data_IF_904313956017
#
_entry.id   IF_904313956017
#
_cell.length_a   1.000
_cell.length_b   1.000
_cell.length_c   1.000
_cell.angle_alpha   90.00
_cell.angle_beta   90.00
_cell.angle_gamma   90.00
#
_symmetry.space_group_name_H-M   'P 1'
#
loop_
_entity.id
_entity.type
_entity.pdbx_description
1 polymer ?
#
# COMPACT_ATOMS: atom_id res chain seq x y z
N UNK A 1 31.23 -13.40 40.44
CA UNK A 1 30.50 -14.12 41.22
C UNK A 1 29.47 -12.66 42.06
N UNK A 2 28.57 -12.87 41.30
CA UNK A 2 27.04 -12.14 42.06
C UNK A 2 26.73 -12.39 43.54
N UNK A 3 27.21 -11.63 44.34
CA UNK A 3 27.35 -11.50 45.40
C UNK A 3 25.62 -11.69 46.20
N UNK A 4 25.03 -12.75 46.18
CA UNK A 4 23.70 -13.49 46.55
C UNK A 4 23.31 -13.14 47.94
N UNK A 5 24.61 -13.11 49.14
CA UNK A 5 24.65 -12.57 50.07
C UNK A 5 24.22 -11.21 50.37
N UNK A 6 23.78 -10.28 49.88
CA UNK A 6 23.56 -9.06 50.04
C UNK A 6 22.23 -8.70 49.94
N UNK A 7 21.75 -9.79 49.05
CA UNK A 7 20.25 -9.41 48.44
C UNK A 7 19.18 -10.39 50.09
N UNK A 8 19.56 -11.34 50.20
CA UNK A 8 19.36 -11.82 51.69
C UNK A 8 19.56 -10.96 52.82
N UNK A 9 20.55 -10.36 53.15
CA UNK A 9 20.78 -9.48 54.33
C UNK A 9 19.65 -8.24 54.49
N UNK A 10 19.71 -7.91 53.37
CA UNK A 10 18.62 -6.92 53.05
C UNK A 10 17.38 -7.21 53.34
N UNK A 11 16.75 -8.20 52.22
CA UNK A 11 15.72 -9.07 52.99
C UNK A 11 14.98 -9.18 54.10
N UNK A 12 15.45 -9.58 55.10
CA UNK A 12 15.78 -10.05 56.22
C UNK A 12 15.79 -8.73 57.05
N UNK A 13 16.72 -7.74 56.84
CA UNK A 13 17.05 -6.80 57.74
C UNK A 13 15.11 -5.72 57.29
N UNK A 14 14.55 -5.79 56.06
CA UNK A 14 13.39 -5.26 55.67
C UNK A 14 12.24 -5.97 56.56
N UNK A 15 12.15 -7.63 56.65
CA UNK A 15 11.50 -8.32 57.34
C UNK A 15 11.50 -7.66 58.60
N UNK A 16 12.91 -8.21 59.46
CA UNK A 16 13.01 -7.61 60.86
C UNK A 16 12.77 -6.12 61.01
N UNK A 17 12.54 -5.07 60.28
CA UNK A 17 12.36 -3.77 60.47
C UNK A 17 10.88 -3.67 60.81
N UNK A 18 10.16 -4.44 60.09
CA UNK A 18 8.51 -4.88 59.92
C UNK A 18 8.23 -5.01 60.57
N UNK A 19 8.60 -6.31 61.18
CA UNK A 19 8.06 -6.65 62.60
C UNK A 19 8.63 -5.77 63.69
N UNK A 20 9.79 -5.32 64.16
CA UNK A 20 9.99 -4.61 65.32
C UNK A 20 9.11 -2.83 65.07
N UNK A 21 9.08 -2.29 64.12
CA UNK A 21 8.82 -1.24 63.31
C UNK A 21 7.60 -0.77 62.54
N UNK A 22 7.27 -1.47 62.18
CA UNK A 22 5.90 -1.70 61.43
C UNK A 22 6.44 -1.56 59.83
N UNK A 23 5.03 -1.69 59.35
CA UNK A 23 5.06 -1.49 57.29
C UNK A 23 6.08 -0.30 57.02
N UNK A 24 5.57 0.76 57.83
CA UNK A 24 5.85 1.90 57.28
C UNK A 24 7.45 1.84 57.76
N UNK A 25 8.51 1.90 58.20
CA UNK A 25 9.77 1.64 58.67
C UNK A 25 10.51 0.71 57.52
N UNK A 26 9.94 0.15 57.22
CA UNK A 26 10.30 -1.22 56.26
C UNK A 26 10.20 -0.88 54.90
N UNK A 27 9.25 -0.20 53.92
CA UNK A 27 8.97 0.47 52.73
C UNK A 27 10.21 0.18 52.20
N UNK A 28 11.00 1.38 52.78
CA UNK A 28 12.31 1.80 52.16
C UNK A 28 13.51 0.80 52.00
N UNK A 29 13.49 -0.31 52.89
CA UNK A 29 14.46 -1.45 52.85
C UNK A 29 13.97 -2.29 51.57
N UNK A 30 12.36 -2.57 51.94
CA UNK A 30 11.92 -3.39 50.64
C UNK A 30 12.27 -3.05 49.02
N UNK A 31 12.70 -1.71 49.21
CA UNK A 31 12.81 -0.94 48.07
C UNK A 31 14.11 -1.16 47.67
N UNK A 32 14.65 -0.91 48.41
CA UNK A 32 16.77 -1.50 48.15
C UNK A 32 17.26 -3.39 48.33
N UNK A 33 16.05 -3.81 48.45
CA UNK A 33 15.84 -5.22 48.73
C UNK A 33 15.43 -5.98 47.61
N UNK A 34 14.58 -5.11 46.84
CA UNK A 34 13.96 -5.32 45.45
C UNK A 34 15.05 -5.04 44.48
N UNK A 35 15.94 -4.04 44.26
CA UNK A 35 17.15 -3.26 43.44
C UNK A 35 18.01 -4.56 43.84
N UNK A 36 18.46 -4.96 44.68
CA UNK A 36 19.25 -5.61 44.74
C UNK A 36 19.20 -6.91 43.81
N UNK A 37 18.15 -7.72 44.34
CA UNK A 37 17.29 -8.97 44.42
C UNK A 37 17.68 -9.00 42.26
N UNK A 38 17.36 -7.40 41.90
CA UNK A 38 17.21 -7.82 40.79
C UNK A 38 18.39 -7.47 39.71
N UNK A 39 19.64 -6.62 40.08
CA UNK A 39 20.92 -7.20 40.34
C UNK A 39 21.39 -8.08 40.09
N UNK A 40 20.93 -9.26 40.99
CA UNK A 40 21.14 -10.78 41.16
C UNK A 40 20.46 -11.40 39.89
N UNK A 41 20.10 -11.18 38.99
CA UNK A 41 18.75 -11.38 38.36
C UNK A 41 17.55 -12.48 38.93
N UNK A 42 17.21 -11.95 40.09
CA UNK A 42 16.05 -12.85 40.89
C UNK A 42 14.84 -11.86 40.99
N UNK A 43 14.35 -11.19 39.48
CA UNK A 43 13.53 -10.67 39.19
C UNK A 43 12.08 -11.40 40.20
N UNK A 44 11.55 -12.50 39.89
CA UNK A 44 10.45 -13.21 40.17
C UNK A 44 10.65 -12.96 41.76
N UNK A 45 11.46 -13.64 42.81
CA UNK A 45 11.71 -13.41 44.24
C UNK A 45 11.09 -12.18 44.39
N UNK A 46 11.77 -11.28 43.73
CA UNK A 46 11.59 -9.56 43.96
C UNK A 46 10.21 -8.92 43.95
N UNK A 47 9.65 -9.75 42.97
CA UNK A 47 8.41 -9.35 42.47
C UNK A 47 7.60 -10.30 43.87
N UNK A 48 7.53 -11.00 44.17
CA UNK A 48 7.04 -11.83 45.11
C UNK A 48 6.56 -11.25 46.29
N UNK A 49 8.23 -10.59 46.67
CA UNK A 49 8.57 -10.16 48.22
C UNK A 49 7.69 -8.66 47.85
N UNK A 50 7.91 -8.02 47.02
CA UNK A 50 6.59 -6.73 46.73
C UNK A 50 5.51 -6.65 47.04
N UNK A 51 4.84 -7.98 46.20
CA UNK A 51 3.46 -8.65 46.34
C UNK A 51 2.82 -8.86 47.82
N UNK A 52 3.54 -9.43 48.39
CA UNK A 52 3.45 -9.82 50.20
C UNK A 52 3.74 -8.47 50.56
N UNK A 53 4.43 -7.45 50.40
CA UNK A 53 4.27 -6.39 51.45
C UNK A 53 3.24 -5.55 51.15
N UNK A 54 2.81 -5.46 49.72
CA UNK A 54 2.04 -4.39 49.39
C UNK A 54 0.80 -4.84 49.46
N UNK A 55 0.40 -6.50 49.82
CA UNK A 55 -1.09 -6.81 50.25
C UNK A 55 -0.98 -6.69 51.87
N UNK A 56 0.22 -6.56 52.59
CA UNK A 56 0.36 -6.57 53.85
C UNK A 56 -0.35 -5.31 54.47
N UNK A 57 -1.30 -5.13 54.14
CA UNK A 57 -2.25 -3.61 54.35
C UNK A 57 -1.78 -3.33 55.69
N UNK A 58 -1.53 -2.07 56.60
CA UNK A 58 -1.51 -1.77 58.23
C UNK A 58 -2.99 -1.23 58.10
N UNK A 59 -3.51 -1.51 59.02
CA UNK A 59 -4.58 -0.53 59.73
C UNK A 59 -4.48 1.58 59.42
N UNK A 60 -5.38 1.48 58.90
CA UNK A 60 -5.44 3.23 59.01
C UNK A 60 -5.40 3.77 60.27
N UNK A 61 -4.30 4.53 61.33
CA UNK A 61 -4.19 4.62 62.08
C UNK A 61 -4.51 6.25 61.66
N UNK A 62 -4.51 7.21 62.89
CA UNK A 62 -4.47 8.48 62.89
C UNK A 62 -3.34 9.60 62.69
N UNK A 63 -2.55 8.92 61.65
CA UNK A 63 -1.34 9.95 61.57
C UNK A 63 -1.51 11.31 60.96
N UNK A 64 -0.40 11.88 61.31
CA UNK A 64 -0.41 13.43 60.64
C UNK A 64 -0.35 13.40 59.21
N UNK A 65 -1.69 14.46 58.62
CA UNK A 65 -1.23 14.72 56.85
C UNK A 65 -0.09 14.04 56.46
N UNK A 66 0.75 15.05 56.81
CA UNK A 66 2.51 15.02 55.82
C UNK A 66 2.96 13.72 56.19
N UNK A 67 2.84 12.91 56.96
CA UNK A 67 3.55 11.60 57.29
C UNK A 67 2.62 10.58 56.88
N UNK A 68 1.27 10.71 56.15
CA UNK A 68 0.20 10.20 55.24
C UNK A 68 0.84 10.35 53.53
N UNK A 69 1.25 11.43 53.96
CA UNK A 69 2.14 11.62 52.28
C UNK A 69 2.79 10.73 51.45
N UNK A 70 3.95 11.01 53.08
CA UNK A 70 5.12 10.34 52.53
C UNK A 70 4.82 8.95 52.78
N UNK A 71 4.16 8.24 53.18
CA UNK A 71 3.79 6.85 53.00
C UNK A 71 3.29 6.79 51.72
N UNK A 72 2.26 7.72 50.92
CA UNK A 72 1.67 6.75 49.92
C UNK A 72 2.96 7.21 48.93
N UNK A 73 3.52 8.01 49.19
CA UNK A 73 5.08 8.14 48.16
C UNK A 73 5.19 7.06 47.79
N UNK A 74 6.03 6.12 49.01
CA UNK A 74 6.99 5.22 49.30
C UNK A 74 6.26 4.18 49.40
N UNK A 75 5.32 3.74 49.31
CA UNK A 75 4.27 2.37 48.67
C UNK A 75 4.13 2.80 47.17
N UNK A 76 3.77 3.89 46.56
CA UNK A 76 3.82 3.91 45.09
C UNK A 76 4.75 3.52 44.54
N UNK A 77 6.17 3.93 45.30
CA UNK A 77 7.39 3.73 44.56
C UNK A 77 7.62 2.30 44.58
N UNK A 78 7.46 1.55 45.52
CA UNK A 78 6.98 -0.24 45.21
C UNK A 78 5.68 -0.26 44.40
N UNK A 79 4.69 0.23 44.39
CA UNK A 79 3.66 -0.44 43.13
C UNK A 79 4.63 -0.48 41.98
N UNK A 80 5.13 1.30 41.36
CA UNK A 80 5.51 0.86 40.20
C UNK A 80 7.11 -0.21 40.36
N UNK A 81 7.93 0.08 40.94
CA UNK A 81 8.57 -1.16 40.84
C UNK A 81 8.08 -2.60 40.87
N UNK A 82 7.05 -3.01 41.76
CA UNK A 82 6.66 -4.02 41.24
C UNK A 82 5.92 -3.78 40.02
N UNK A 83 5.24 -3.27 39.21
CA UNK A 83 4.29 -3.14 37.99
C UNK A 83 5.43 -3.14 36.64
N UNK A 84 6.60 -2.80 36.96
CA UNK A 84 8.07 -2.89 36.18
C UNK A 84 8.44 -4.37 36.36
N UNK A 85 8.48 -5.28 37.70
CA UNK A 85 9.06 -6.47 37.43
C UNK A 85 8.28 -6.99 36.74
N UNK A 86 7.11 -7.36 37.01
CA UNK A 86 5.48 -8.03 35.74
C UNK A 86 6.41 -7.95 34.70
N UNK A 87 5.75 -6.46 34.45
CA UNK A 87 6.42 -6.24 32.51
C UNK A 87 7.50 -7.12 32.73
N UNK A 88 8.42 -6.75 33.37
CA UNK A 88 9.76 -7.39 33.12
C UNK A 88 9.57 -9.41 32.93
N UNK A 89 8.64 -9.60 32.82
CA UNK A 89 8.24 -11.33 32.69
C UNK A 89 8.03 -11.92 33.96
N UNK A 90 8.48 -11.26 35.05
CA UNK A 90 7.83 -12.30 36.19
C UNK A 90 6.17 -12.01 36.31
N UNK A 91 5.73 -12.96 35.72
CA UNK A 91 4.36 -12.85 36.07
C UNK A 91 3.94 -14.24 36.73
N UNK A 92 2.87 -14.24 37.72
CA UNK A 92 2.50 -15.32 38.33
C UNK A 92 0.84 -15.29 38.76
N UNK A 93 0.05 -15.84 38.74
CA UNK A 93 -1.11 -15.80 39.55
C UNK A 93 -1.58 -14.91 40.90
N UNK A 94 -0.79 -14.81 41.51
CA UNK A 94 -0.43 -14.06 42.78
C UNK A 94 -0.23 -12.82 42.35
N UNK A 95 0.69 -12.21 41.22
CA UNK A 95 1.05 -11.04 40.93
C UNK A 95 -0.14 -10.51 39.73
N UNK A 96 -0.70 -11.08 39.51
CA UNK A 96 -1.86 -10.73 38.62
C UNK A 96 -2.95 -10.29 39.81
N UNK A 97 -3.40 -10.98 40.56
CA UNK A 97 -4.35 -10.96 41.42
C UNK A 97 -3.94 -9.64 42.69
N UNK A 98 -2.66 -9.64 42.65
CA UNK A 98 -2.50 -7.97 43.06
C UNK A 98 -2.43 -7.27 42.91
N UNK A 99 -1.69 -7.47 40.99
CA UNK A 99 -2.35 -5.83 40.20
C UNK A 99 -3.51 -5.74 40.27
N UNK A 100 -4.60 -7.00 40.07
CA UNK A 100 -5.57 -5.98 39.91
C UNK A 100 -6.61 -5.24 41.33
N UNK A 101 -5.61 -5.74 42.45
CA UNK A 101 -6.27 -5.46 43.55
C UNK A 101 -5.63 -4.09 43.46
N UNK A 102 -4.84 -3.48 43.31
CA UNK A 102 -4.12 -2.34 43.17
C UNK A 102 -4.86 -1.61 42.02
N UNK A 103 -5.17 -2.13 41.09
CA UNK A 103 -6.05 -1.50 39.71
C UNK A 103 -7.32 -0.65 40.35
N UNK A 104 -8.41 -1.78 41.22
CA UNK A 104 -9.45 -1.77 42.04
C UNK A 104 -8.96 -0.11 43.11
N UNK A 105 -7.86 -0.51 43.95
CA UNK A 105 -7.48 1.10 44.51
C UNK A 105 -7.40 2.08 43.72
N UNK A 106 -7.07 2.23 43.01
CA UNK A 106 -6.53 3.03 41.79
C UNK A 106 -7.13 3.12 40.49
N UNK A 107 -8.42 2.92 40.04
CA UNK A 107 -9.44 2.76 39.15
C UNK A 107 -8.73 3.81 37.94
N UNK A 108 -7.84 5.36 38.05
CA UNK A 108 -7.50 6.06 36.94
C UNK A 108 -6.26 6.03 36.63
N UNK A 109 -5.57 4.92 37.32
CA UNK A 109 -3.90 4.11 36.97
C UNK A 109 -3.55 3.15 35.70
N UNK A 110 -4.07 4.20 34.40
CA UNK A 110 -3.71 3.39 33.57
C UNK A 110 -2.28 2.77 32.84
N UNK A 111 -1.40 3.28 33.47
CA UNK A 111 0.12 2.35 33.60
C UNK A 111 -0.27 1.24 34.40
N UNK A 112 -0.71 0.68 35.64
CA UNK A 112 -0.97 0.20 35.90
C UNK A 112 -1.75 -1.05 35.76
N UNK A 113 -3.05 -0.41 35.28
CA UNK A 113 -3.72 -1.38 34.35
C UNK A 113 -3.33 -1.90 33.18
N UNK A 114 -2.76 -1.24 32.47
CA UNK A 114 -2.13 -1.74 31.23
C UNK A 114 -1.14 -2.99 31.56
N UNK A 115 -0.24 -2.65 32.55
CA UNK A 115 0.71 -3.92 33.20
C UNK A 115 -0.05 -5.41 33.26
N UNK A 116 -1.71 -5.18 34.09
CA UNK A 116 -2.20 -6.19 34.44
C UNK A 116 -2.80 -6.79 32.92
N UNK A 117 -3.14 -5.79 32.06
CA UNK A 117 -3.77 -6.59 30.35
C UNK A 117 -2.14 -6.68 30.12
N UNK A 118 -1.10 -6.39 29.94
CA UNK A 118 0.12 -7.14 29.57
C UNK A 118 0.37 -8.38 30.13
N UNK A 119 0.08 -9.00 31.77
CA UNK A 119 0.51 -10.06 32.57
C UNK A 119 -0.70 -11.05 32.10
N UNK A 120 -1.98 -10.55 32.26
CA UNK A 120 -3.03 -11.41 31.54
C UNK A 120 -2.94 -12.03 30.02
N UNK A 121 -2.38 -11.55 29.03
CA UNK A 121 -2.15 -11.52 27.94
C UNK A 121 -1.05 -12.90 28.04
N UNK A 122 0.28 -12.39 28.88
CA UNK A 122 1.19 -13.42 29.19
C UNK A 122 0.91 -14.39 29.46
N UNK A 123 0.27 -14.79 30.02
CA UNK A 123 -0.76 -16.49 30.83
C UNK A 123 -1.71 -16.75 29.98
N UNK A 124 -2.19 -16.12 28.52
CA UNK A 124 -2.90 -16.84 28.23
C UNK A 124 -4.04 -16.24 28.17
N UNK A 125 -4.69 -15.64 29.09
CA UNK A 125 -6.44 -15.15 29.58
C UNK A 125 -6.30 -13.62 28.64
N UNK A 126 -6.28 -14.21 27.13
CA UNK A 126 -6.70 -12.68 26.11
C UNK A 126 -7.88 -12.11 26.42
N UNK A 127 -8.63 -12.92 26.85
CA UNK A 127 -10.43 -12.44 27.03
C UNK A 127 -10.21 -11.21 27.91
N UNK A 128 -9.60 -11.42 29.16
CA UNK A 128 -9.52 -10.60 30.52
C UNK A 128 -8.35 -9.59 30.07
N UNK A 129 -7.35 -9.69 29.03
CA UNK A 129 -6.50 -9.03 28.90
C UNK A 129 -7.07 -7.50 27.73
N UNK A 130 -8.05 -8.17 27.00
CA UNK A 130 -8.02 -7.28 25.91
C UNK A 130 -9.89 -6.22 27.42
N UNK A 131 -10.40 -7.00 27.75
CA UNK A 131 -11.77 -6.22 28.68
C UNK A 131 -10.43 -4.96 29.64
N UNK A 132 -9.22 -4.85 30.03
CA UNK A 132 -8.31 -4.32 30.81
C UNK A 132 -7.52 -3.31 29.94
N UNK A 133 -7.39 -4.06 28.28
CA UNK A 133 -6.74 -2.61 27.63
C UNK A 133 -7.88 -2.36 26.61
N UNK A 134 -9.09 -2.18 26.88
CA UNK A 134 -10.20 -1.82 26.68
C UNK A 134 -10.91 -0.57 27.32
N UNK A 135 -10.59 -0.38 28.43
CA UNK A 135 -10.56 0.41 29.96
C UNK A 135 -9.38 1.72 29.60
N UNK A 136 -8.30 1.08 29.21
CA UNK A 136 -7.07 1.82 28.67
C UNK A 136 -7.61 2.67 27.95
N UNK A 137 -8.02 2.31 26.55
CA UNK A 137 -7.78 2.70 25.45
C UNK A 137 -9.35 3.66 25.71
N UNK A 138 -10.23 3.97 26.54
CA UNK A 138 -11.07 4.93 27.14
C UNK A 138 -10.32 6.23 27.38
N UNK A 139 -9.38 6.11 27.96
CA UNK A 139 -8.68 7.12 28.54
C UNK A 139 -7.79 8.02 27.02
N UNK A 140 -7.29 6.75 26.68
CA UNK A 140 -6.34 7.17 25.38
C UNK A 140 -6.70 6.47 24.18
N UNK A 141 -7.51 7.02 23.33
CA UNK A 141 -8.25 6.09 22.41
C UNK A 141 -7.47 6.06 21.37
N UNK A 142 -6.13 6.73 21.31
CA UNK A 142 -5.13 6.10 20.20
C UNK A 142 -4.11 6.43 20.79
N UNK A 143 -3.37 4.84 21.18
CA UNK A 143 -1.99 4.49 21.72
C UNK A 143 -1.66 3.47 20.58
N UNK A 144 -0.83 3.73 19.83
CA UNK A 144 -0.31 2.58 18.81
C UNK A 144 0.31 1.80 19.03
N UNK A 145 1.08 1.50 20.12
CA UNK A 145 1.59 0.83 21.13
C UNK A 145 0.58 -0.49 21.56
N UNK A 146 -0.53 0.31 22.59
CA UNK A 146 -1.79 0.07 22.98
C UNK A 146 -2.18 -1.29 21.95
N UNK A 147 -2.66 -0.55 21.03
CA UNK A 147 -3.28 -0.90 19.81
C UNK A 147 -2.60 -2.49 19.06
N UNK A 148 -1.33 -2.73 19.30
CA UNK A 148 -0.53 -3.46 18.78
C UNK A 148 -0.92 -5.10 19.60
N UNK A 149 -0.59 -4.38 20.77
CA UNK A 149 -1.08 -5.54 22.26
C UNK A 149 -2.17 -5.91 22.27
N UNK A 150 -3.22 -5.33 22.03
CA UNK A 150 -4.46 -5.61 22.05
C UNK A 150 -5.14 -6.63 20.72
N UNK A 151 -4.69 -5.88 19.48
CA UNK A 151 -4.19 -7.03 18.04
C UNK A 151 -3.84 -8.42 18.26
N UNK A 152 -2.83 -8.95 18.99
CA UNK A 152 -2.26 -9.78 19.21
C UNK A 152 -2.97 -10.54 20.30
N UNK A 153 -3.41 -10.26 21.40
CA UNK A 153 -4.37 -11.06 21.91
C UNK A 153 -5.96 -11.29 21.23
N UNK A 154 -6.40 -10.01 20.40
CA UNK A 154 -7.49 -10.45 19.29
C UNK A 154 -6.82 -11.79 18.21
N UNK A 155 -5.64 -11.65 17.53
CA UNK A 155 -5.76 -12.87 17.11
C UNK A 155 -5.55 -14.45 17.54
N UNK A 156 -4.98 -14.13 18.90
CA UNK A 156 -4.65 -15.00 19.76
C UNK A 156 -6.05 -16.18 20.26
N UNK A 157 -7.40 -15.55 20.23
CA UNK A 157 -8.51 -15.89 20.36
C UNK A 157 -9.01 -16.13 18.92
N UNK A 158 -8.54 -16.25 17.73
CA UNK A 158 -9.07 -16.01 16.31
C UNK A 158 -9.84 -15.00 15.98
N UNK A 159 -9.92 -13.96 16.63
CA UNK A 159 -10.86 -12.96 16.01
C UNK A 159 -9.96 -11.58 15.11
N UNK A 160 -9.48 -12.49 13.80
CA UNK A 160 -8.63 -12.10 13.16
C UNK A 160 -9.00 -10.64 12.74
N UNK A 161 -10.41 -10.40 11.86
CA UNK A 161 -10.77 -9.28 11.45
C UNK A 161 -10.44 -8.33 12.61
N UNK A 162 -10.78 -8.25 13.66
CA UNK A 162 -10.55 -6.98 14.97
C UNK A 162 -9.47 -6.96 15.18
N UNK A 163 -8.51 -7.81 14.92
CA UNK A 163 -6.89 -7.58 14.87
C UNK A 163 -6.69 -6.85 13.99
N UNK A 164 -6.77 -6.88 12.73
CA UNK A 164 -6.57 -6.21 11.41
C UNK A 164 -6.94 -4.99 11.83
N UNK A 165 -8.08 -4.89 12.20
CA UNK A 165 -9.33 -3.14 11.95
C UNK A 165 -8.05 -2.51 13.05
N UNK A 166 -7.02 -2.99 14.25
CA UNK A 166 -6.35 -2.51 15.53
C UNK A 166 -4.75 -2.50 14.77
N UNK A 167 -4.39 -3.37 13.98
CA UNK A 167 -3.66 -3.05 13.59
C UNK A 167 -3.48 -1.94 12.68
N UNK A 168 -4.62 -1.92 11.62
CA UNK A 168 -4.76 -0.82 10.79
C UNK A 168 -4.68 0.64 11.18
N UNK A 169 -5.33 0.68 12.58
CA UNK A 169 -5.13 2.16 13.16
C UNK A 169 -3.61 2.36 14.11
N UNK A 170 -3.15 1.03 14.44
CA UNK A 170 -2.33 1.53 15.08
C UNK A 170 -1.06 1.78 13.54
N UNK A 171 -1.17 1.60 12.24
CA UNK A 171 -0.04 1.61 11.69
C UNK A 171 -0.74 3.53 11.25
N UNK A 172 -1.65 3.81 10.91
CA UNK A 172 -1.95 5.01 10.46
C UNK A 172 -1.25 5.97 11.53
N UNK A 173 -1.32 5.50 13.21
CA UNK A 173 -1.04 6.44 13.83
C UNK A 173 0.62 6.95 14.02
N UNK A 174 1.08 5.37 13.85
CA UNK A 174 2.59 5.82 13.63
C UNK A 174 3.03 6.18 12.62
N UNK A 175 2.20 6.69 11.32
CA UNK A 175 2.76 7.16 10.17
C UNK A 175 2.59 8.92 10.23
N UNK A 176 1.78 8.76 11.16
CA UNK A 176 1.07 10.36 11.84
C UNK A 176 2.37 10.90 12.39
N UNK A 177 2.68 9.96 13.51
CA UNK A 177 3.91 10.26 14.51
C UNK A 177 5.23 10.15 13.68
N UNK A 178 5.11 9.77 12.64
CA UNK A 178 6.47 9.65 11.74
C UNK A 178 7.24 8.53 12.35
N UNK A 179 6.91 7.62 13.13
CA UNK A 179 7.62 6.28 13.65
C UNK A 179 7.72 5.29 12.36
N UNK A 180 8.34 5.18 11.25
CA UNK A 180 8.27 4.74 9.67
C UNK A 180 9.04 3.25 10.92
N UNK A 181 9.80 3.23 11.55
CA UNK A 181 10.15 1.71 12.31
C UNK A 181 9.57 0.92 12.33
N UNK A 182 8.42 1.81 13.10
CA UNK A 182 7.20 1.16 14.24
C UNK A 182 6.15 0.72 13.14
N UNK A 183 5.83 1.77 12.07
CA UNK A 183 5.06 2.00 10.90
C UNK A 183 5.44 0.40 9.87
N UNK A 184 6.41 0.25 9.76
CA UNK A 184 7.67 -1.29 8.93
C UNK A 184 7.14 -2.27 9.70
N UNK A 185 7.06 -2.62 11.34
CA UNK A 185 6.64 -3.95 12.10
C UNK A 185 5.16 -4.11 11.61
N UNK A 186 4.73 -3.26 12.01
CA UNK A 186 3.27 -3.63 11.89
C UNK A 186 2.29 -3.60 10.38
N UNK A 187 2.89 -2.97 9.08
CA UNK A 187 2.85 -3.28 7.97
C UNK A 187 2.93 -4.54 7.51
N UNK A 188 4.46 -5.11 8.45
CA UNK A 188 5.32 -6.88 8.10
C UNK A 188 3.70 -7.58 8.55
N UNK A 189 3.32 -7.15 10.04
CA UNK A 189 1.87 -7.96 10.43
C UNK A 189 1.04 -8.07 9.86
N UNK A 190 0.37 -7.27 8.89
CA UNK A 190 -0.66 -6.78 8.12
C UNK A 190 -0.53 -7.51 7.25
N UNK A 191 0.93 -7.71 6.49
CA UNK A 191 0.99 -8.68 5.02
C UNK A 191 1.16 -9.90 5.75
N UNK A 192 1.47 -10.39 6.60
CA UNK A 192 1.36 -11.81 6.89
C UNK A 192 0.12 -12.33 7.63
N UNK A 193 -0.46 -11.48 8.15
CA UNK A 193 -1.87 -12.19 8.13
C UNK A 193 -2.88 -12.04 7.13
N UNK A 194 -2.75 -11.05 5.73
CA UNK A 194 -3.02 -10.79 4.81
C UNK A 194 -2.23 -11.01 3.61
N UNK A 195 -2.43 -12.46 3.44
CA UNK A 195 -0.77 -12.90 2.49
C UNK A 195 -1.62 -12.20 0.93
N UNK A 196 -2.76 -12.23 0.89
CA UNK A 196 -3.34 -11.97 -0.60
C UNK A 196 -3.83 -10.08 -0.70
N UNK A 197 -3.36 -9.58 0.24
CA UNK A 197 -3.75 -7.91 0.33
C UNK A 197 -2.40 -7.25 -0.59
N UNK A 198 -2.94 -6.69 -1.90
CA UNK A 198 -2.36 -5.90 -2.81
C UNK A 198 -1.59 -4.28 -2.07
N UNK A 199 -2.75 -4.07 -2.04
CA UNK A 199 -3.07 -2.72 -1.35
C UNK A 199 -1.57 -2.88 0.25
N UNK A 200 -1.50 -3.49 1.10
CA UNK A 200 -0.83 -3.98 2.35
C UNK A 200 0.39 -4.16 1.76
N UNK A 201 0.82 -4.84 0.85
CA UNK A 201 2.33 -5.48 -0.41
C UNK A 201 3.01 -3.84 -0.61
N UNK A 202 1.49 -3.49 -0.98
CA UNK A 202 2.25 -2.04 -1.93
C UNK A 202 2.63 -0.92 -0.73
N UNK A 203 2.13 -0.85 0.48
CA UNK A 203 2.38 0.34 1.82
C UNK A 203 3.59 -0.30 2.50
N UNK A 204 3.88 -1.48 2.27
CA UNK A 204 5.29 -2.01 2.91
C UNK A 204 6.09 -1.83 1.66
N UNK A 205 6.03 -1.74 0.48
CA UNK A 205 7.49 -1.75 -0.30
C UNK A 205 7.49 -0.27 -0.27
N UNK A 206 6.22 0.67 -0.08
CA UNK A 206 7.28 1.72 -0.04
C UNK A 206 7.40 2.60 1.20
N UNK A 207 7.41 1.68 2.20
CA UNK A 207 8.23 2.05 3.45
C UNK A 207 9.27 1.40 4.07
N UNK A 208 10.03 0.43 2.76
CA UNK A 208 10.90 -0.30 2.75
C UNK A 208 12.34 0.66 1.89
N UNK A 209 11.34 1.06 0.70
CA UNK A 209 12.20 1.61 -0.02
C UNK A 209 13.28 2.49 0.15
N UNK A 210 14.73 2.37 0.00
CA UNK A 210 15.86 3.12 0.53
C UNK A 210 16.37 2.93 1.92
N UNK A 211 15.69 1.68 2.41
CA UNK A 211 15.89 1.14 3.90
C UNK A 211 16.29 -0.07 4.22
N UNK A 212 16.14 -0.93 3.36
CA UNK A 212 15.84 -2.15 3.22
C UNK A 212 16.11 -3.48 1.95
N UNK A 213 16.97 -3.42 1.26
CA UNK A 213 17.05 -3.82 0.40
C UNK A 213 16.28 -5.51 0.16
N UNK A 214 16.89 -5.92 0.89
CA UNK A 214 16.73 -7.66 1.57
C UNK A 214 15.63 -7.95 1.85
N UNK A 215 14.42 -6.86 3.08
CA UNK A 215 13.08 -6.99 2.90
C UNK A 215 12.62 -6.39 1.73
N UNK A 216 12.76 -5.98 0.74
CA UNK A 216 12.07 -5.06 -0.05
C UNK A 216 12.21 -6.20 -0.84
N UNK A 217 13.34 -7.17 -1.22
CA UNK A 217 13.05 -8.25 -1.96
C UNK A 217 12.23 -9.27 -2.22
N UNK A 218 11.65 -9.48 -0.61
CA UNK A 218 10.84 -10.24 -0.35
C UNK A 218 9.34 -10.05 -0.44
N UNK A 219 8.66 -9.09 0.07
CA UNK A 219 7.81 -8.21 -0.64
C UNK A 219 7.67 -8.06 -2.02
N UNK A 220 8.40 -7.17 -3.02
CA UNK A 220 7.93 -7.25 -4.25
C UNK A 220 8.16 -8.72 -4.97
N UNK A 221 8.83 -9.79 -4.24
CA UNK A 221 8.48 -11.37 -5.01
C UNK A 221 7.20 -11.70 -4.60
N UNK A 222 6.63 -10.94 -3.67
CA UNK A 222 5.22 -11.27 -3.34
C UNK A 222 4.42 -10.73 -4.03
N UNK A 223 4.77 -9.15 -4.54
CA UNK A 223 3.92 -8.22 -5.28
C UNK A 223 3.83 -8.93 -6.46
N UNK A 224 5.15 -9.10 -7.42
CA UNK A 224 5.14 -9.93 -8.42
C UNK A 224 4.15 -11.01 -8.66
N UNK A 225 3.96 -11.81 -7.40
CA UNK A 225 3.17 -13.44 -7.46
C UNK A 225 1.38 -12.71 -7.42
N UNK A 226 1.40 -12.06 -6.48
CA UNK A 226 0.25 -11.53 -6.38
C UNK A 226 -0.58 -10.34 -7.79
N UNK A 227 0.68 -9.85 -8.48
CA UNK A 227 0.23 -9.38 -10.16
C UNK A 227 -0.02 -10.61 -11.08
N UNK A 228 0.85 -11.53 -11.02
CA UNK A 228 0.52 -12.68 -11.64
C UNK A 228 -0.80 -13.22 -11.69
N UNK A 229 -1.16 -13.54 -10.46
CA UNK A 229 -2.33 -13.97 -10.33
C UNK A 229 -3.36 -13.19 -10.50
N UNK A 230 -3.85 -12.18 -10.91
CA UNK A 230 -4.50 -11.33 -11.27
C UNK A 230 -4.20 -10.79 -12.85
N UNK A 231 -3.22 -11.23 -13.41
CA UNK A 231 -2.73 -11.13 -14.82
C UNK A 231 -2.84 -9.53 -14.98
N UNK A 232 -1.75 -9.23 -13.85
CA UNK A 232 -1.91 -7.65 -14.36
C UNK A 232 -0.63 -7.61 -14.75
N UNK A 233 -0.17 -8.03 -16.16
CA UNK A 233 1.48 -7.85 -16.72
C UNK A 233 2.15 -6.59 -16.73
N UNK A 234 1.54 -5.08 -16.83
CA UNK A 234 2.26 -4.46 -16.67
C UNK A 234 2.65 -4.17 -15.03
N UNK A 235 1.86 -4.44 -14.02
CA UNK A 235 2.54 -4.27 -12.88
C UNK A 235 3.92 -5.04 -12.49
N UNK A 236 3.12 -6.29 -12.61
CA UNK A 236 4.71 -7.51 -12.51
C UNK A 236 5.64 -7.60 -13.38
N UNK A 237 5.71 -6.63 -14.72
CA UNK A 237 6.68 -6.46 -15.62
C UNK A 237 7.52 -5.14 -14.74
N UNK A 238 7.23 -4.45 -13.90
CA UNK A 238 7.25 -3.10 -13.36
C UNK A 238 8.13 -3.47 -12.25
N UNK A 239 7.22 -4.22 -11.22
CA UNK A 239 7.97 -4.98 -9.97
C UNK A 239 9.14 -5.78 -10.16
N UNK A 240 9.16 -6.77 -11.65
CA UNK A 240 10.14 -7.46 -11.81
C UNK A 240 11.61 -7.39 -12.33
N UNK A 241 10.64 -5.71 -12.79
CA UNK A 241 12.62 -5.02 -13.79
C UNK A 241 13.00 -4.03 -12.14
N UNK A 242 12.52 -4.26 -11.18
CA UNK A 242 12.69 -3.44 -9.81
C UNK A 242 13.32 -4.75 -9.10
N UNK A 243 12.92 -5.75 -9.23
CA UNK A 243 13.88 -7.28 -8.60
C UNK A 243 14.85 -7.35 -9.49
N UNK A 244 14.81 -7.21 -10.67
CA UNK A 244 16.16 -7.72 -11.33
C UNK A 244 17.54 -6.81 -11.07
N UNK A 245 16.89 -5.40 -10.99
CA UNK A 245 18.14 -4.46 -10.79
C UNK A 245 18.58 -4.19 -8.96
N UNK A 246 18.04 -5.24 -7.80
CA UNK A 246 18.27 -5.14 -6.86
C UNK A 246 19.00 -6.58 -6.92
N UNK A 247 18.63 -7.23 -7.36
CA UNK A 247 19.38 -8.98 -7.07
C UNK A 247 19.35 -9.67 -9.13
N UNK A 248 20.29 -9.09 -9.85
CA UNK A 248 20.48 -8.99 -11.32
C UNK A 248 20.84 -10.71 -11.55
N UNK A 249 21.32 -11.53 -10.50
CA UNK A 249 21.75 -13.03 -10.08
C UNK A 249 20.89 -14.05 -10.14
N UNK A 250 19.62 -13.39 -9.58
CA UNK A 250 18.38 -14.15 -9.71
C UNK A 250 17.66 -14.40 -10.87
N UNK A 251 18.13 -16.09 -10.90
CA UNK A 251 18.06 -16.70 -12.11
C UNK A 251 16.17 -16.84 -12.21
N UNK A 252 15.81 -17.17 -11.33
CA UNK A 252 13.90 -17.09 -11.24
C UNK A 252 13.05 -15.79 -11.71
N UNK A 253 13.91 -14.38 -11.14
CA UNK A 253 13.45 -13.43 -11.81
C UNK A 253 13.47 -13.15 -12.91
N UNK A 254 14.50 -13.53 -13.56
CA UNK A 254 14.89 -13.63 -15.07
C UNK A 254 13.90 -14.46 -15.97
N UNK A 255 13.35 -15.81 -15.35
CA UNK A 255 12.81 -16.65 -16.39
C UNK A 255 11.45 -16.22 -16.24
N UNK A 256 10.74 -15.44 -15.43
CA UNK A 256 9.93 -15.02 -14.56
C UNK A 256 9.42 -13.39 -15.88
N UNK A 257 10.40 -12.72 -15.77
CA UNK A 257 10.71 -12.42 -16.53
C UNK A 257 10.48 -11.99 -18.45
N UNK A 258 11.23 -13.41 -18.71
CA UNK A 258 10.70 -13.80 -20.07
C UNK A 258 9.00 -14.54 -19.95
N UNK A 259 8.98 -14.97 -19.25
CA UNK A 259 7.85 -15.56 -19.12
C UNK A 259 6.59 -14.39 -19.49
N UNK A 260 6.26 -13.23 -18.52
CA UNK A 260 5.57 -12.25 -18.61
C UNK A 260 5.83 -11.43 -20.02
N UNK A 261 6.87 -11.12 -20.43
CA UNK A 261 6.90 -10.40 -21.83
C UNK A 261 6.14 -11.84 -23.04
N UNK A 262 6.47 -12.82 -22.85
CA UNK A 262 6.47 -13.51 -23.65
C UNK A 262 4.33 -13.80 -23.55
N UNK A 263 3.94 -13.84 -22.49
CA UNK A 263 2.56 -13.46 -22.30
C UNK A 263 2.00 -11.81 -22.85
N UNK A 264 2.47 -11.02 -22.48
CA UNK A 264 2.38 -9.40 -23.33
C UNK A 264 2.61 -9.69 -24.65
N UNK A 265 3.90 -10.59 -25.46
CA UNK A 265 3.65 -10.47 -27.00
C UNK A 265 2.77 -11.22 -27.51
N UNK A 266 2.03 -12.56 -26.40
CA UNK A 266 0.61 -13.53 -26.99
C UNK A 266 -0.48 -12.08 -26.99
N UNK A 267 -0.45 -11.20 -26.32
CA UNK A 267 -1.79 -10.49 -26.20
C UNK A 267 -1.24 -9.12 -27.06
N UNK A 268 -0.09 -8.69 -27.35
CA UNK A 268 -0.17 -7.77 -28.72
C UNK A 268 1.45 -7.82 -29.36
N UNK A 269 1.81 -8.80 -30.34
CA UNK A 269 2.50 -9.15 -30.79
C UNK A 269 3.45 -7.83 -31.41
N UNK A 270 3.34 -6.67 -31.29
CA UNK A 270 3.84 -5.38 -31.59
C UNK A 270 4.53 -4.92 -30.60
N UNK A 271 4.53 -4.95 -29.29
CA UNK A 271 4.41 -4.45 -27.82
C UNK A 271 6.26 -4.23 -27.91
N UNK A 272 7.12 -3.15 -28.31
CA UNK A 272 8.28 -2.93 -28.22
C UNK A 272 8.88 -2.78 -27.14
N UNK A 273 8.30 -2.63 -26.23
CA UNK A 273 8.94 -2.45 -25.11
C UNK A 273 9.37 -4.19 -24.44
N UNK A 274 8.16 -5.01 -24.52
CA UNK A 274 8.03 -6.44 -24.44
C UNK A 274 9.31 -7.52 -25.50
N UNK A 275 9.21 -6.95 -26.45
CA UNK A 275 10.36 -7.67 -27.38
C UNK A 275 11.78 -6.94 -26.83
N UNK A 276 12.31 -5.69 -26.89
CA UNK A 276 13.43 -4.96 -25.94
C UNK A 276 13.97 -5.53 -25.00
N UNK A 277 12.68 -6.13 -23.64
CA UNK A 277 12.65 -6.91 -22.32
C UNK A 277 13.05 -8.31 -22.54
N UNK A 278 12.99 -9.54 -23.92
CA UNK A 278 13.23 -10.53 -24.03
C UNK A 278 13.86 -10.52 -24.85
N UNK A 279 14.78 -9.75 -25.70
CA UNK A 279 16.02 -10.12 -26.53
C UNK A 279 17.16 -9.48 -25.25
N UNK A 280 17.16 -8.51 -24.61
CA UNK A 280 17.96 -8.45 -23.25
C UNK A 280 18.15 -9.31 -22.35
N UNK A 281 17.42 -10.34 -22.26
CA UNK A 281 16.60 -11.43 -21.05
C UNK A 281 17.29 -12.35 -22.00
N UNK A 282 16.43 -13.03 -23.29
CA UNK A 282 17.03 -14.35 -23.73
C UNK A 282 16.37 -14.19 -25.41
N UNK A 283 17.79 -13.59 -25.74
CA UNK A 283 18.01 -13.31 -27.31
C UNK A 283 17.59 -14.93 -28.45
N UNK A 284 17.63 -15.85 -27.86
CA UNK A 284 17.38 -17.36 -28.72
C UNK A 284 15.95 -17.62 -28.77
N UNK A 285 15.17 -16.99 -27.15
CA UNK A 285 13.80 -16.86 -26.99
C UNK A 285 13.28 -16.05 -27.74
N UNK A 286 13.71 -14.91 -28.44
CA UNK A 286 13.38 -13.91 -28.37
C UNK A 286 13.58 -13.84 -30.43
N UNK A 287 13.99 -14.76 -31.09
CA UNK A 287 14.43 -15.19 -32.34
C UNK A 287 13.39 -16.81 -32.72
N UNK A 288 13.03 -17.17 -31.79
CA UNK A 288 12.47 -18.18 -31.56
C UNK A 288 10.70 -17.63 -31.78
N UNK A 289 10.35 -16.64 -30.72
CA UNK A 289 8.76 -16.12 -31.01
C UNK A 289 8.89 -15.24 -32.29
N UNK A 290 10.00 -14.38 -32.56
CA UNK A 290 9.61 -13.34 -33.46
C UNK A 290 8.91 -14.60 -34.90
N UNK A 291 9.40 -15.90 -35.31
CA UNK A 291 9.33 -16.86 -36.16
C UNK A 291 7.76 -17.40 -36.15
N UNK A 292 7.28 -17.62 -34.13
CA UNK A 292 6.15 -17.80 -34.01
C UNK A 292 4.90 -16.82 -34.15
N UNK A 293 5.45 -15.54 -33.94
CA UNK A 293 4.55 -14.59 -33.97
C UNK A 293 4.48 -13.75 -34.91
N UNK A 294 5.18 -13.61 -35.90
CA UNK A 294 5.05 -13.30 -37.41
C UNK A 294 3.99 -14.15 -38.16
N UNK A 295 2.99 -13.38 -38.43
CA UNK A 295 2.40 -13.91 -39.72
C UNK A 295 2.00 -12.70 -40.21
N UNK A 296 2.54 -12.83 -41.23
CA UNK A 296 2.53 -12.20 -42.74
C UNK A 296 1.78 -10.20 -42.53
N UNK A 297 2.71 -9.36 -41.61
CA UNK A 297 2.62 -8.35 -41.70
C UNK A 297 4.35 -7.55 -42.44
N UNK A 298 4.41 -7.05 -43.61
CA UNK A 298 5.94 -6.94 -43.63
C UNK A 298 6.43 -5.41 -42.48
N UNK A 299 7.28 -6.09 -42.27
CA UNK A 299 8.22 -4.92 -41.38
C UNK A 299 8.92 -3.69 -41.79
N UNK A 300 8.52 -2.63 -41.01
CA UNK A 300 9.09 -1.21 -40.94
C UNK A 300 10.55 -1.53 -41.27
N UNK A 301 11.71 -1.14 -42.11
CA UNK A 301 13.20 -1.18 -41.54
C UNK A 301 13.27 -0.63 -40.62
N UNK A 302 14.08 -1.31 -39.99
CA UNK A 302 14.54 -0.91 -38.42
C UNK A 302 16.24 -1.03 -39.28
N UNK A 303 16.84 0.31 -38.34
CA UNK A 303 17.81 1.09 -38.81
C UNK A 303 18.80 0.10 -38.35
N UNK A 304 19.49 -0.42 -39.05
CA UNK A 304 20.69 -1.46 -38.58
C UNK A 304 22.16 -0.52 -38.65
N UNK A 305 22.17 -0.54 -37.33
CA UNK A 305 23.88 -0.19 -36.74
C UNK A 305 24.23 -1.52 -37.05
N UNK A 306 24.77 -0.80 -37.95
CA UNK A 306 26.29 -1.77 -38.64
C UNK A 306 27.68 -2.35 -37.32
N UNK A 307 27.32 -3.53 -36.50
CA UNK A 307 28.35 -4.38 -36.20
C UNK A 307 28.26 -5.41 -36.50
N UNK A 308 29.60 -5.57 -37.08
CA UNK A 308 30.05 -6.89 -37.93
C UNK A 308 30.52 -7.81 -36.87
N UNK A 309 30.29 -8.92 -37.27
CA UNK A 309 30.86 -9.78 -36.17
C UNK A 309 31.54 -10.98 -37.94
N UNK A 310 32.67 -11.87 -37.83
CA UNK A 310 32.75 -12.66 -36.83
C UNK A 310 34.72 -12.58 -36.73
N UNK A 311 34.97 -13.38 -35.31
CA UNK A 311 35.73 -14.60 -34.88
C UNK A 311 35.77 -14.66 -33.48
N UNK A 312 35.94 -16.40 -33.55
CA UNK A 312 36.13 -16.65 -32.29
C UNK A 312 37.96 -17.04 -31.92
N UNK A 313 38.37 -16.43 -30.77
CA UNK A 313 39.01 -16.74 -30.14
C UNK A 313 39.58 -16.11 -28.59
N UNK A 314 39.20 -17.47 -27.45
CA UNK A 314 40.01 -17.15 -25.92
C UNK A 314 38.88 -16.22 -25.40
N UNK A 315 38.73 -16.82 -24.35
CA UNK A 315 38.11 -16.09 -23.34
C UNK A 315 39.39 -15.00 -22.22
N UNK A 316 39.21 -14.37 -21.34
CA UNK A 316 40.05 -13.89 -20.56
C UNK A 316 38.60 -13.82 -19.64
N UNK A 317 37.96 -14.17 -18.37
CA UNK A 317 37.38 -13.19 -17.26
C UNK A 317 37.22 -11.63 -17.38
N UNK A 318 36.57 -11.36 -16.90
CA UNK A 318 35.90 -10.05 -16.96
C UNK A 318 35.10 -9.95 -15.94
N UNK A 319 35.25 -9.47 -14.80
CA UNK A 319 34.07 -8.94 -13.94
C UNK A 319 32.89 -8.30 -14.70
N UNK A 320 31.70 -8.19 -13.80
CA UNK A 320 30.26 -8.05 -14.09
C UNK A 320 30.78 -6.59 -14.79
N UNK A 321 30.35 -6.06 -15.98
CA UNK A 321 29.93 -4.35 -16.20
C UNK A 321 28.53 -4.09 -15.89
N UNK A 322 28.34 -2.94 -14.91
CA UNK A 322 27.16 -2.74 -14.08
C UNK A 322 26.10 -2.89 -15.47
N UNK A 323 24.97 -2.97 -15.86
CA UNK A 323 24.03 -2.63 -16.13
C UNK A 323 23.81 -1.19 -16.66
N UNK A 324 23.88 -1.02 -17.55
CA UNK A 324 23.02 0.33 -18.37
C UNK A 324 21.97 0.30 -17.62
N UNK A 325 22.03 2.04 -16.94
CA UNK A 325 20.76 2.23 -16.81
C UNK A 325 19.57 2.20 -17.71
N UNK A 326 18.68 1.57 -16.95
CA UNK A 326 17.20 1.77 -17.55
C UNK A 326 17.03 2.96 -18.48
N UNK A 327 16.63 2.73 -19.77
CA UNK A 327 16.11 4.19 -20.51
C UNK A 327 14.81 4.25 -19.67
N UNK A 328 14.90 5.65 -18.85
CA UNK A 328 12.98 6.20 -18.14
C UNK A 328 12.16 5.34 -19.63
N UNK A 329 11.42 5.17 -19.72
CA UNK A 329 10.27 4.53 -20.61
C UNK A 329 9.17 5.68 -20.60
N UNK A 330 9.69 6.74 -20.99
CA UNK A 330 9.00 7.85 -21.56
C UNK A 330 8.10 7.55 -22.80
N UNK A 331 7.38 6.89 -22.90
CA UNK A 331 6.60 6.10 -24.51
C UNK A 331 5.93 4.87 -24.38
N UNK A 332 4.71 4.69 -24.75
CA UNK A 332 3.31 6.18 -24.31
C UNK A 332 2.12 5.10 -24.09
N UNK A 333 1.27 5.58 -23.15
CA UNK A 333 0.18 4.81 -22.57
C UNK A 333 -0.71 4.96 -23.70
N UNK A 334 -0.70 5.63 -24.72
CA UNK A 334 -1.36 6.28 -25.80
C UNK A 334 -1.60 5.17 -26.84
N UNK A 335 0.00 4.40 -27.25
CA UNK A 335 -0.08 4.02 -28.05
C UNK A 335 -0.69 2.14 -28.19
N UNK A 336 -0.78 1.57 -26.91
CA UNK A 336 -1.04 0.58 -26.72
C UNK A 336 -2.79 0.67 -26.21
N UNK A 337 -3.08 1.35 -26.06
CA UNK A 337 -4.84 1.44 -25.46
C UNK A 337 -5.13 1.70 -27.08
N UNK A 338 -4.73 2.76 -27.66
CA UNK A 338 -5.22 2.60 -29.36
C UNK A 338 -5.04 1.15 -30.36
N UNK A 339 -3.93 0.55 -29.84
CA UNK A 339 -3.75 -0.57 -30.57
C UNK A 339 -4.84 -1.92 -30.18
N UNK A 340 -5.26 -1.93 -28.48
CA UNK A 340 -6.14 -2.59 -28.11
C UNK A 340 -7.78 -2.13 -28.64
N UNK A 341 -7.80 -0.82 -29.34
CA UNK A 341 -8.92 -0.30 -29.54
C UNK A 341 -9.31 -0.65 -31.00
N UNK A 342 -8.18 -0.78 -31.72
CA UNK A 342 -8.51 -1.25 -33.21
C UNK A 342 -8.59 -2.90 -33.36
N UNK A 343 -8.11 -3.60 -32.75
CA UNK A 343 -8.10 -4.86 -32.40
C UNK A 343 -9.72 -5.15 -31.77
N UNK A 344 -10.04 -4.54 -30.88
CA UNK A 344 -11.45 -5.14 -30.19
C UNK A 344 -12.68 -4.48 -31.21
N UNK A 345 -12.21 -3.49 -32.02
CA UNK A 345 -13.10 -2.60 -32.99
C UNK A 345 -13.06 -4.50 -34.39
N UNK A 346 -11.85 -4.90 -34.70
CA UNK A 346 -11.95 -6.38 -35.74
C UNK A 346 -12.48 -6.80 -35.24
N UNK A 347 -12.53 -7.26 -33.83
CA UNK A 347 -13.04 -8.60 -33.39
C UNK A 347 -14.71 -8.20 -33.26
N UNK A 348 -15.16 -7.15 -33.58
CA UNK A 348 -16.87 -6.49 -33.23
C UNK A 348 -17.35 -6.24 -31.72
N UNK A 349 -16.25 -6.33 -30.92
CA UNK A 349 -16.58 -6.03 -29.57
C UNK A 349 -16.44 -4.68 -29.34
N UNK A 350 -17.74 -4.03 -29.71
CA UNK A 350 -17.60 -2.40 -29.74
C UNK A 350 -17.71 -1.85 -28.14
N UNK A 351 -17.61 -2.16 -27.16
CA UNK A 351 -17.89 -1.96 -25.77
C UNK A 351 -16.65 -2.16 -25.40
N UNK A 352 -15.72 -3.31 -25.43
CA UNK A 352 -14.38 -2.85 -24.82
C UNK A 352 -13.45 -2.05 -25.71
N UNK A 353 -13.84 -1.76 -27.21
CA UNK A 353 -13.65 -1.07 -28.37
C UNK A 353 -13.79 0.49 -27.50
N UNK A 354 -14.78 0.59 -27.06
CA UNK A 354 -15.08 2.30 -26.55
C UNK A 354 -14.47 2.74 -25.67
N UNK A 355 -14.36 1.76 -24.52
CA UNK A 355 -13.90 1.47 -22.97
C UNK A 355 -12.02 1.67 -23.69
N UNK A 356 -11.47 1.30 -24.02
CA UNK A 356 -10.16 1.30 -24.67
C UNK A 356 -10.07 2.80 -25.13
N UNK A 357 -10.68 3.34 -26.37
CA UNK A 357 -10.97 4.79 -27.14
C UNK A 357 -11.16 5.91 -25.86
N UNK A 358 -12.04 5.68 -24.69
CA UNK A 358 -12.11 6.83 -23.53
C UNK A 358 -11.04 6.92 -22.90
N UNK A 359 -9.86 5.77 -22.13
CA UNK A 359 -8.43 5.77 -21.60
C UNK A 359 -7.98 7.35 -22.49
N UNK A 360 -7.99 6.71 -24.49
CA UNK A 360 -7.14 8.22 -24.81
C UNK A 360 -7.34 9.04 -24.85
N UNK A 361 -8.83 9.66 -24.40
CA UNK A 361 -9.15 10.99 -24.30
C UNK A 361 -8.52 12.11 -23.18
N UNK A 362 -8.02 10.63 -22.10
CA UNK A 362 -6.92 11.72 -21.53
C UNK A 362 -5.52 12.11 -21.40
N UNK A 363 -4.97 11.47 -22.39
CA UNK A 363 -3.75 10.86 -22.67
C UNK A 363 -3.32 11.39 -24.52
N UNK A 364 -4.11 12.38 -24.80
CA UNK A 364 -3.54 12.90 -25.97
C UNK A 364 -4.52 12.09 -27.44
N UNK A 365 -5.28 11.71 -27.38
CA UNK A 365 -6.16 11.77 -28.50
C UNK A 365 -6.10 12.45 -30.11
N UNK A 366 -6.43 11.20 -30.68
CA UNK A 366 -6.29 11.83 -32.33
C UNK A 366 -7.32 11.98 -32.87
N UNK A 367 -7.94 12.34 -34.23
CA UNK A 367 -8.91 13.12 -34.92
C UNK A 367 -9.80 11.51 -34.77
N UNK A 368 -8.49 10.75 -35.47
CA UNK A 368 -8.83 9.31 -35.63
C UNK A 368 -9.47 8.29 -34.63
N UNK A 369 -9.14 8.53 -33.89
CA UNK A 369 -9.41 7.74 -32.33
C UNK A 369 -10.52 8.07 -32.28
N UNK A 370 -11.02 9.96 -32.18
CA UNK A 370 -12.49 10.07 -31.57
C UNK A 370 -13.35 9.66 -32.45
N UNK A 371 -13.21 9.71 -34.27
CA UNK A 371 -13.92 9.36 -34.82
C UNK A 371 -14.51 7.68 -34.66
N UNK A 372 -13.57 6.89 -34.43
CA UNK A 372 -13.53 5.31 -34.50
C UNK A 372 -14.28 4.93 -32.55
N UNK A 373 -13.98 5.86 -31.61
CA UNK A 373 -14.67 5.69 -30.96
C UNK A 373 -16.53 6.46 -31.04
N UNK A 374 -17.06 7.23 -31.59
CA UNK A 374 -18.28 7.46 -32.20
C UNK A 374 -18.39 6.31 -32.68
N UNK A 375 -18.14 5.89 -33.51
CA UNK A 375 -18.92 4.80 -34.31
C UNK A 375 -19.23 3.48 -33.67
N UNK A 376 -18.31 3.32 -32.74
CA UNK A 376 -18.51 2.28 -31.18
C UNK A 376 -20.03 2.85 -30.57
N UNK A 377 -20.13 4.35 -30.55
CA UNK A 377 -21.00 4.54 -29.45
C UNK A 377 -22.53 4.24 -30.31
N UNK A 378 -22.56 4.98 -31.72
CA UNK A 378 -23.34 4.71 -32.67
C UNK A 378 -23.27 3.37 -32.82
N UNK A 379 -23.14 2.35 -32.76
CA UNK A 379 -23.22 0.82 -33.03
C UNK A 379 -23.69 0.40 -31.57
N UNK A 380 -23.50 1.05 -30.35
CA UNK A 380 -23.98 0.86 -29.12
C UNK A 380 -25.13 1.13 -28.65
N UNK A 381 -25.89 1.68 -30.25
CA UNK A 381 -27.25 2.72 -29.84
C UNK A 381 -27.17 3.87 -28.90
N UNK A 382 -25.88 4.34 -28.17
CA UNK A 382 -25.39 6.11 -27.55
C UNK A 382 -25.36 6.80 -28.55
N UNK A 383 -26.71 7.12 -28.97
CA UNK A 383 -26.55 8.12 -29.93
C UNK A 383 -25.98 9.57 -28.91
N UNK A 384 -25.94 10.47 -28.21
CA UNK A 384 -25.16 11.48 -27.74
C UNK A 384 -24.22 11.26 -27.16
N UNK A 385 -23.32 10.06 -27.43
CA UNK A 385 -22.25 9.87 -26.74
C UNK A 385 -21.49 9.71 -28.04
N UNK A 386 -21.88 9.40 -28.87
CA UNK A 386 -21.64 9.59 -30.75
C UNK A 386 -21.39 10.96 -30.91
N UNK A 387 -22.54 11.70 -31.26
CA UNK A 387 -22.56 12.98 -31.26
C UNK A 387 -21.43 13.49 -30.25
N UNK A 388 -20.90 13.33 -28.99
CA UNK A 388 -20.40 14.26 -28.65
C UNK A 388 -18.51 14.04 -29.00
N UNK A 389 -18.45 12.48 -29.08
CA UNK A 389 -17.45 12.31 -29.94
C UNK A 389 -16.40 11.95 -30.78
N UNK A 390 -17.76 12.68 -31.91
CA UNK A 390 -17.63 13.03 -33.46
C UNK A 390 -17.64 14.57 -33.28
N UNK A 391 -18.08 15.71 -32.19
CA UNK A 391 -17.41 16.95 -32.04
C UNK A 391 -16.26 17.32 -31.28
N UNK A 392 -15.88 16.23 -30.82
CA UNK A 392 -14.68 16.30 -29.87
C UNK A 392 -13.64 15.86 -31.44
N UNK A 393 -13.58 14.75 -32.18
CA UNK A 393 -12.82 14.87 -33.59
C UNK A 393 -12.96 15.91 -34.54
N UNK A 394 -13.66 16.85 -34.44
CA UNK A 394 -13.74 17.86 -35.13
C UNK A 394 -13.09 18.87 -35.12
N UNK A 395 -13.34 18.70 -33.54
CA UNK A 395 -12.57 20.01 -32.54
C UNK A 395 -10.97 19.82 -32.86
N UNK A 396 -10.49 18.76 -32.56
CA UNK A 396 -9.03 17.91 -32.59
C UNK A 396 -8.36 18.30 -33.92
N UNK A 397 -9.61 17.90 -35.21
CA UNK A 397 -9.29 18.56 -36.28
C UNK A 397 -8.80 19.99 -36.90
N UNK A 398 -10.07 20.57 -36.51
CA UNK A 398 -9.62 21.83 -36.57
C UNK A 398 -8.08 22.46 -35.90
N UNK A 399 -7.91 22.02 -34.60
CA UNK A 399 -6.95 22.75 -33.88
C UNK A 399 -5.31 22.04 -34.74
N UNK A 400 -5.51 21.06 -35.24
CA UNK A 400 -4.37 20.14 -35.97
C UNK A 400 -4.23 21.28 -37.62
N UNK A 401 -5.16 22.03 -38.23
CA UNK A 401 -5.22 22.81 -39.49
C UNK A 401 -6.01 21.81 -40.03
N UNK A 402 -6.85 20.58 -40.22
CA UNK A 402 -7.16 19.49 -40.71
C UNK A 402 -8.87 19.85 -41.11
N UNK A 403 -9.02 21.17 -42.02
CA UNK A 403 -10.33 21.37 -42.43
C UNK A 403 -11.23 20.45 -43.30
N UNK A 404 -10.67 19.34 -44.05
CA UNK A 404 -11.00 18.32 -44.60
C UNK A 404 -12.32 16.94 -43.34
N UNK A 405 -11.20 16.79 -42.58
CA UNK A 405 -11.49 16.01 -41.39
C UNK A 405 -12.34 16.65 -40.25
N UNK A 406 -12.31 17.73 -40.09
CA UNK A 406 -13.20 18.50 -39.18
C UNK A 406 -14.93 18.58 -40.11
N UNK A 407 -14.80 18.84 -41.51
CA UNK A 407 -15.85 18.74 -42.47
C UNK A 407 -16.53 17.00 -42.50
N UNK A 408 -15.60 16.67 -42.50
CA UNK A 408 -16.05 14.88 -42.51
C UNK A 408 -16.64 14.71 -41.04
N UNK A 409 -16.27 14.99 -40.14
CA UNK A 409 -16.26 14.47 -38.86
C UNK A 409 -18.03 15.46 -38.05
N UNK A 410 -17.95 16.45 -38.68
CA UNK A 410 -19.54 17.48 -38.57
C UNK A 410 -20.59 16.53 -39.21
N UNK A 411 -20.02 16.22 -40.66
CA UNK A 411 -21.06 15.64 -41.72
C UNK A 411 -21.35 14.60 -40.99
N UNK A 412 -20.67 13.58 -40.39
CA UNK A 412 -20.90 12.15 -39.62
C UNK A 412 -21.85 12.41 -38.48
N UNK A 413 -21.81 13.86 -37.68
CA UNK A 413 -22.19 13.89 -36.50
C UNK A 413 -24.00 14.55 -37.22
N UNK A 414 -23.80 15.06 -37.50
CA UNK A 414 -24.95 15.58 -38.65
C UNK A 414 -25.88 14.58 -39.02
N UNK A 415 -25.25 13.32 -39.36
CA UNK A 415 -25.79 11.85 -40.36
C UNK A 415 -26.25 11.07 -38.84
N UNK A 416 -26.15 11.00 -38.04
CA UNK A 416 -26.48 10.36 -36.43
C UNK A 416 -28.08 10.95 -36.40
N UNK A 417 -28.37 11.72 -36.69
CA UNK A 417 -29.62 12.62 -36.42
C UNK A 417 -30.83 12.96 -37.66
N UNK A 418 -32.13 12.76 -37.41
CA UNK A 418 -32.50 13.50 -38.35
C UNK A 418 -32.19 14.91 -39.62
N UNK A 419 -32.36 15.05 -40.45
CA UNK A 419 -31.76 16.30 -41.10
C UNK A 419 -31.94 17.79 -40.10
N UNK A 420 -31.59 18.33 -40.10
CA UNK A 420 -31.83 19.81 -39.02
C UNK A 420 -32.14 19.52 -37.12
N UNK A 421 -31.86 18.18 -36.86
CA UNK A 421 -32.34 17.93 -35.28
C UNK A 421 -30.70 18.35 -34.21
N UNK A 422 -29.41 18.04 -35.40
CA UNK A 422 -28.13 18.20 -34.49
C UNK A 422 -27.98 19.49 -33.66
N UNK A 423 -28.28 20.63 -33.83
CA UNK A 423 -27.85 21.49 -32.88
C UNK A 423 -28.94 21.64 -32.14
N UNK A 424 -30.12 21.40 -31.87
CA UNK A 424 -30.76 21.28 -31.20
C UNK A 424 -31.00 19.94 -29.53
N UNK A 425 -30.21 18.59 -30.89
CA UNK A 425 -30.27 17.68 -29.75
C UNK A 425 -28.50 17.56 -28.74
N UNK A 426 -27.34 18.49 -29.33
CA UNK A 426 -26.44 18.86 -28.82
C UNK A 426 -26.81 19.99 -27.52
N UNK A 427 -27.96 21.18 -27.97
CA UNK A 427 -28.69 21.63 -27.20
C UNK A 427 -29.07 21.03 -25.73
N UNK A 428 -29.81 20.13 -26.15
CA UNK A 428 -30.14 19.34 -25.03
C UNK A 428 -29.22 18.57 -24.21
N UNK A 429 -28.27 18.34 -24.68
CA UNK A 429 -27.13 17.77 -24.06
C UNK A 429 -26.37 18.74 -23.31
N UNK A 430 -26.03 19.75 -23.74
CA UNK A 430 -24.95 20.86 -23.09
C UNK A 430 -24.58 22.16 -23.71
N UNK A 431 -25.24 23.41 -23.89
CA UNK A 431 -24.81 24.81 -24.38
C UNK A 431 -23.09 24.61 -24.31
N UNK A 432 -22.43 24.29 -24.01
CA UNK A 432 -21.03 24.39 -24.87
C UNK A 432 -20.84 23.40 -26.04
N UNK A 433 -21.78 22.00 -25.91
CA UNK A 433 -21.58 21.27 -26.58
C UNK A 433 -21.79 22.08 -28.14
N UNK A 434 -23.07 22.53 -28.18
CA UNK A 434 -24.17 23.24 -29.21
C UNK A 434 -23.35 24.42 -29.60
N UNK A 435 -22.53 25.19 -28.70
CA UNK A 435 -21.61 26.52 -29.23
C UNK A 435 -20.44 26.15 -29.60
N UNK A 436 -20.21 24.95 -29.42
CA UNK A 436 -18.94 24.46 -30.23
C UNK A 436 -18.82 24.27 -31.99
N UNK A 437 -20.14 23.34 -32.02
CA UNK A 437 -20.42 23.14 -33.09
C UNK A 437 -21.09 24.26 -33.99
N UNK A 438 -21.58 25.19 -33.87
CA UNK A 438 -21.92 26.15 -34.13
C UNK A 438 -20.83 26.94 -34.40
N UNK A 439 -19.73 27.13 -33.70
CA UNK A 439 -18.45 27.86 -33.79
C UNK A 439 -17.81 26.66 -35.02
N UNK A 440 -17.65 25.89 -35.12
CA UNK A 440 -16.81 24.92 -36.13
C UNK A 440 -17.85 25.19 -37.53
N UNK A 441 -18.57 24.94 -37.77
CA UNK A 441 -19.38 25.09 -38.82
C UNK A 441 -19.36 26.18 -39.76
N UNK A 442 -19.54 28.07 -38.60
CA UNK A 442 -19.45 29.11 -39.11
C UNK A 442 -18.06 29.05 -39.93
N UNK A 443 -16.79 28.64 -39.66
CA UNK A 443 -15.78 29.07 -39.75
C UNK A 443 -15.85 27.98 -40.80
N UNK A 444 -15.56 27.05 -41.11
CA UNK A 444 -15.81 26.25 -42.30
C UNK A 444 -16.90 26.85 -42.84
N UNK A 445 -17.73 27.42 -43.16
CA UNK A 445 -18.82 28.32 -43.90
C UNK A 445 -17.88 29.20 -44.33
N UNK A 446 -16.90 30.27 -43.83
CA UNK A 446 -16.20 31.76 -43.88
C UNK A 446 -14.94 31.38 -44.76
N UNK A 447 -14.56 29.66 -44.38
CA UNK A 447 -13.22 29.02 -45.59
C UNK A 447 -13.50 29.12 -47.03
N UNK A 448 -14.82 28.88 -47.25
CA UNK A 448 -15.12 28.14 -48.58
C UNK A 448 -16.59 29.61 -49.37
N UNK A 449 -15.83 30.62 -49.73
CA UNK A 449 -15.98 31.52 -50.55
C UNK A 449 -16.09 31.04 -52.16
N UNK A 450 -17.12 30.50 -52.11
CA UNK A 450 -17.60 29.74 -53.62
C UNK A 450 -17.72 28.22 -53.35
N UNK A 451 -19.04 27.97 -53.50
CA UNK A 451 -19.84 27.58 -53.97
C UNK A 451 -21.39 27.72 -53.04
N UNK A 452 -22.13 28.79 -53.08
CA UNK A 452 -23.29 29.55 -52.51
C UNK A 452 -24.11 30.82 -53.55
N UNK A 453 -23.21 30.62 -54.86
CA UNK A 453 -24.23 31.74 -55.51
C UNK A 453 -25.36 31.12 -56.38
N UNK A 454 -26.06 30.20 -56.13
CA UNK A 454 -26.99 29.64 -56.86
C UNK A 454 -27.56 29.18 -55.95
N UNK A 455 -28.41 29.08 -55.56
CA UNK A 455 -29.79 29.27 -54.64
C UNK A 455 -31.08 30.42 -54.49
N UNK A 456 -29.90 31.82 -54.37
CA UNK A 456 -31.16 32.87 -54.59
C UNK A 456 -31.56 33.65 -55.58
N UNK A 457 -31.94 32.95 -56.32
CA UNK A 457 -32.61 33.20 -57.86
C UNK A 457 -33.68 32.58 -58.01
N UNK A 458 -34.72 31.96 -57.49
CA UNK A 458 -35.98 31.13 -57.07
C UNK A 458 -37.48 32.18 -55.74
N UNK A 459 -37.07 33.03 -55.35
CA UNK A 459 -37.75 34.26 -55.21
C UNK A 459 -37.56 35.37 -55.10
N UNK A 460 -37.91 35.59 -56.84
CA UNK A 460 -38.39 37.06 -57.18
C UNK A 460 -38.76 36.51 -58.36
#
# INVERSE_FOLDING_TARGET
MIDKKQSAELVAAAHDRRKRGGLREALPLYGRASDALVTEGRGAEAATMLAEVLHAREKRFLAPRSLQAEQSSERMALVGKFAALIAAGSVSDDNIAMLAELCAERPEDGALRRTLAQALAAMGQHDRAIAEYQECLRALPVDAPMLEEVSASLAAIGREDLSIERLRRALDAYLEAQNIEAAIRVCQRLNTVLPQSLEDALHLTTLLRGRSDAALLDVLERLATLYHEREKLIQEVEVRLEIAALAPERQTNRTALADVFTRILDVDPNDDSAWAGIEAIDPSLAAQLHVLLETDVEPIPRPVARFAAPSAAAMPSVAPKALPAAPKVEASHGAYARGKAHEALAAGDLLTASLCFERLREGGALCADMSALARCYAGLNKTNEAMLASLAAASLAEKAGESENTVAALDWLDALVAPGDAPGRLKEIDDMSFGQYETLRTRLSAEKPGIAASSELEKA
#
